data_IF_486893011825
#
_entry.id   IF_486893011825
#
_cell.length_a   1.000
_cell.length_b   1.000
_cell.length_c   1.000
_cell.angle_alpha   90.00
_cell.angle_beta   90.00
_cell.angle_gamma   90.00
#
_symmetry.space_group_name_H-M   'P 1'
#
loop_
_entity.id
_entity.type
_entity.pdbx_description
1 polymer ?
#
# COMPACT_ATOMS: atom_id res chain seq x y z
N UNK A 1 2.83 19.91 1.69
CA UNK A 1 2.36 19.06 2.17
C UNK A 1 1.85 18.13 1.10
N UNK A 2 0.51 18.99 0.20
CA UNK A 2 -0.23 18.34 -0.35
C UNK A 2 0.74 17.41 -1.68
N UNK A 3 1.82 17.52 -2.22
CA UNK A 3 2.63 16.76 -3.28
C UNK A 3 3.28 16.07 -2.49
N UNK A 4 3.67 16.36 -1.16
CA UNK A 4 4.85 15.33 -0.59
C UNK A 4 3.77 14.08 -0.17
N UNK A 5 2.46 14.02 0.40
CA UNK A 5 1.68 12.62 0.66
C UNK A 5 1.44 12.31 -0.14
N UNK A 6 1.14 12.83 -1.65
CA UNK A 6 0.79 12.53 -2.93
C UNK A 6 1.47 11.61 -3.07
N UNK A 7 3.01 11.84 -3.45
CA UNK A 7 4.46 11.57 -3.27
C UNK A 7 4.65 10.10 -2.50
N UNK A 8 4.77 10.27 -1.26
CA UNK A 8 4.52 9.32 -0.41
C UNK A 8 3.83 7.99 -0.72
N UNK A 9 2.71 8.52 -0.82
CA UNK A 9 1.43 7.98 -0.78
C UNK A 9 1.33 6.94 -1.86
N UNK A 10 1.44 7.19 -3.02
CA UNK A 10 1.69 6.72 -4.68
C UNK A 10 3.18 5.48 -4.28
N UNK A 11 4.43 5.78 -4.12
CA UNK A 11 5.68 5.65 -3.67
C UNK A 11 5.63 4.36 -2.78
N UNK A 12 4.84 4.26 -1.91
CA UNK A 12 4.50 3.62 -0.88
C UNK A 12 3.50 2.39 -1.37
N UNK A 13 2.69 2.52 -2.34
CA UNK A 13 1.71 1.88 -3.05
C UNK A 13 2.47 0.96 -4.01
N UNK A 14 2.87 1.33 -4.36
CA UNK A 14 4.01 0.95 -5.82
C UNK A 14 4.98 0.22 -5.60
N UNK A 15 5.83 0.19 -4.38
CA UNK A 15 6.95 -0.10 -3.64
C UNK A 15 6.23 -1.62 -2.82
N UNK A 16 5.05 -1.48 -2.46
CA UNK A 16 4.34 -2.69 -1.23
C UNK A 16 3.47 -3.30 -2.67
N UNK A 17 3.14 -3.19 -4.00
CA UNK A 17 2.49 -3.58 -5.12
C UNK A 17 4.04 -4.74 -5.34
N UNK A 18 5.18 -4.49 -5.72
CA UNK A 18 5.93 -4.59 -5.99
C UNK A 18 6.65 -5.86 -4.77
N UNK A 19 6.93 -5.70 -3.74
CA UNK A 19 7.45 -6.05 -2.76
C UNK A 19 6.32 -7.35 -2.59
N UNK A 20 5.55 -6.74 -2.50
CA UNK A 20 4.26 -7.74 -1.84
C UNK A 20 3.68 -8.88 -2.68
N UNK A 21 3.98 -8.17 -4.10
CA UNK A 21 3.77 -9.78 -4.50
C UNK A 21 4.63 -11.18 -4.96
N UNK A 22 5.25 -11.63 -4.78
CA UNK A 22 6.06 -12.88 -4.74
C UNK A 22 5.46 -13.66 -3.30
N UNK A 23 5.11 -12.77 -2.10
CA UNK A 23 4.32 -12.87 -0.98
C UNK A 23 3.06 -13.25 -1.05
N UNK A 24 2.56 -12.82 -1.99
CA UNK A 24 1.18 -12.78 -1.79
C UNK A 24 1.32 -13.77 -3.14
N UNK A 25 1.73 -14.19 -4.25
CA UNK A 25 1.34 -15.22 -4.91
C UNK A 25 2.08 -16.58 -4.18
N UNK A 26 3.26 -16.85 -3.42
CA UNK A 26 3.27 -18.09 -2.06
C UNK A 26 2.11 -18.20 -1.22
N UNK A 27 1.55 -17.55 -0.87
CA UNK A 27 0.43 -17.16 0.04
C UNK A 27 -0.75 -17.78 -0.80
N UNK A 28 -0.99 -16.98 -1.82
CA UNK A 28 -2.44 -17.59 -2.26
C UNK A 28 -2.18 -18.76 -3.58
N UNK A 29 -1.30 -19.38 -3.38
CA UNK A 29 -0.99 -21.06 -4.37
C UNK A 29 -1.16 -22.07 -3.50
N UNK A 30 -1.01 -21.79 -2.16
CA UNK A 30 -0.57 -22.81 -0.94
C UNK A 30 -2.30 -23.40 -0.90
N UNK A 31 -2.56 -24.51 -1.01
CA UNK A 31 -3.84 -24.91 -0.80
C UNK A 31 -4.59 -25.13 0.73
N UNK A 32 -3.63 -25.12 1.51
CA UNK A 32 -3.81 -24.92 2.73
C UNK A 32 -3.43 -23.56 3.59
N UNK A 33 -3.70 -22.36 3.07
CA UNK A 33 -3.21 -20.76 3.95
C UNK A 33 -3.14 -21.33 5.36
N UNK A 34 -1.92 -21.42 5.64
CA UNK A 34 -1.66 -22.22 7.21
C UNK A 34 -1.34 -20.28 8.29
N UNK A 35 -2.48 -20.65 8.97
CA UNK A 35 -3.28 -19.23 9.82
C UNK A 35 -1.94 -18.92 10.37
N UNK A 36 -0.97 -19.79 10.66
CA UNK A 36 0.11 -18.86 11.10
C UNK A 36 1.05 -17.84 10.55
N UNK A 37 0.89 -18.30 8.50
CA UNK A 37 1.59 -17.36 8.09
C UNK A 37 0.69 -16.34 7.64
N UNK A 38 -0.90 -16.41 7.40
CA UNK A 38 -1.25 -15.13 7.69
C UNK A 38 -1.11 -14.56 8.83
N UNK A 39 -1.77 -15.08 9.89
CA UNK A 39 -0.84 -14.19 11.45
C UNK A 39 0.37 -12.96 11.43
N UNK A 40 1.22 -13.97 10.76
CA UNK A 40 2.73 -13.39 10.73
C UNK A 40 2.79 -12.40 9.64
N UNK A 41 1.43 -12.22 8.70
CA UNK A 41 1.66 -11.12 7.68
C UNK A 41 0.97 -9.99 8.12
N UNK A 42 0.33 -10.51 8.81
CA UNK A 42 -0.74 -9.44 9.35
C UNK A 42 -0.19 -8.99 10.96
N UNK A 43 0.45 -9.16 11.76
CA UNK A 43 1.01 -9.49 13.22
C UNK A 43 1.49 -7.63 12.46
N UNK A 44 2.47 -7.07 11.99
CA UNK A 44 2.82 -5.38 11.67
C UNK A 44 1.50 -4.56 11.99
N UNK A 45 0.27 -5.29 11.89
CA UNK A 45 -0.99 -4.51 11.68
C UNK A 45 -1.62 -4.22 12.73
N UNK A 46 -1.23 -4.44 14.30
CA UNK A 46 -0.96 -4.64 15.66
C UNK A 46 -0.25 -3.83 16.16
N UNK A 47 0.75 -3.45 15.73
CA UNK A 47 1.68 -2.21 16.23
C UNK A 47 1.16 -1.22 15.91
N UNK A 48 1.23 -0.10 16.94
CA UNK A 48 1.13 1.08 16.59
C UNK A 48 1.82 2.07 15.37
N UNK A 49 1.32 2.63 14.61
CA UNK A 49 2.35 3.32 13.55
C UNK A 49 3.21 4.27 14.05
N UNK A 50 3.03 4.91 15.52
CA UNK A 50 3.91 5.65 16.14
C UNK A 50 5.07 5.10 16.88
N UNK A 51 5.03 4.09 17.17
CA UNK A 51 5.51 2.61 17.78
C UNK A 51 6.63 2.61 16.95
N UNK A 52 5.80 1.67 15.52
CA UNK A 52 6.44 1.69 14.39
C UNK A 52 7.73 2.68 13.95
N UNK A 53 6.92 3.98 13.82
CA UNK A 53 8.11 4.99 13.13
C UNK A 53 8.97 5.69 14.54
N UNK A 54 9.13 5.24 15.90
CA UNK A 54 9.94 5.89 16.61
C UNK A 54 10.86 4.58 16.63
N UNK A 55 10.76 3.29 16.58
CA UNK A 55 11.44 2.37 16.08
C UNK A 55 12.67 2.01 15.23
N UNK A 56 12.02 3.17 13.74
CA UNK A 56 12.24 2.92 12.76
C UNK A 56 13.32 4.11 12.86
N UNK A 57 13.06 5.88 13.12
CA UNK A 57 13.51 7.08 13.26
C UNK A 57 15.38 6.68 13.15
N UNK A 58 15.98 6.20 14.60
CA UNK A 58 16.89 6.31 14.46
C UNK A 58 18.00 5.46 13.39
N UNK A 59 17.34 4.23 13.19
CA UNK A 59 17.85 3.86 11.82
C UNK A 59 17.88 4.73 10.41
N UNK A 60 16.87 5.21 10.58
CA UNK A 60 16.20 5.90 9.38
C UNK A 60 17.79 7.22 9.06
N UNK A 61 17.66 7.90 10.27
CA UNK A 61 18.81 8.86 10.86
C UNK A 61 20.53 8.87 10.54
N UNK A 62 20.41 7.30 10.75
CA UNK A 62 21.70 6.65 10.54
C UNK A 62 22.19 6.39 9.08
N UNK A 63 20.90 6.16 8.21
CA UNK A 63 21.18 5.79 6.78
C UNK A 63 20.84 6.94 6.24
N UNK A 64 20.30 8.11 6.75
CA UNK A 64 20.50 9.48 5.71
C UNK A 64 18.96 9.55 5.20
N UNK A 65 17.85 8.47 5.52
CA UNK A 65 16.56 8.39 4.86
C UNK A 65 15.74 9.12 5.87
N UNK A 66 15.77 9.41 7.29
CA UNK A 66 14.59 10.42 7.50
C UNK A 66 14.85 11.61 7.24
N UNK A 67 13.15 12.11 7.07
CA UNK A 67 12.83 13.78 6.20
C UNK A 67 13.26 13.13 4.68
N UNK A 68 13.33 12.43 4.19
CA UNK A 68 13.14 12.46 3.17
C UNK A 68 11.91 11.49 2.17
N UNK A 69 11.04 11.47 1.37
CA UNK A 69 10.42 10.98 0.87
C UNK A 69 10.15 9.82 0.55
N UNK A 70 11.51 8.98 0.29
CA UNK A 70 11.52 7.71 -0.06
C UNK A 70 11.75 7.05 1.55
N UNK A 71 12.61 7.35 2.41
CA UNK A 71 12.39 7.03 3.82
C UNK A 71 11.46 7.13 4.54
N UNK A 72 10.01 8.43 4.26
CA UNK A 72 8.86 8.05 4.71
C UNK A 72 7.78 7.10 4.15
N UNK A 73 7.93 6.55 2.62
CA UNK A 73 7.41 5.67 2.22
C UNK A 73 8.16 4.62 2.17
N UNK A 74 9.22 3.86 2.82
CA UNK A 74 9.82 2.66 3.53
C UNK A 74 9.14 2.70 4.13
N UNK A 75 9.11 3.24 5.50
CA UNK A 75 8.39 3.60 6.60
C UNK A 75 6.87 3.03 6.70
N UNK A 76 5.95 3.72 5.56
CA UNK A 76 4.54 3.27 5.54
C UNK A 76 4.56 2.11 4.90
N UNK A 77 5.47 0.92 4.29
CA UNK A 77 5.75 -0.09 4.35
C UNK A 77 5.09 -1.24 5.04
N UNK A 78 5.61 -1.16 6.24
CA UNK A 78 5.21 -1.47 7.78
C UNK A 78 3.63 -1.88 7.84
N UNK A 79 2.99 -0.72 7.76
CA UNK A 79 1.79 -0.63 7.83
C UNK A 79 0.84 -1.21 6.41
N UNK A 80 1.00 -0.77 5.06
CA UNK A 80 0.67 -1.18 3.55
C UNK A 80 1.19 -2.20 3.20
N UNK A 81 2.04 -3.29 3.43
CA UNK A 81 2.72 -4.39 2.83
C UNK A 81 1.61 -5.56 3.47
N UNK A 82 1.14 -5.53 4.50
CA UNK A 82 0.12 -6.52 5.24
C UNK A 82 -1.32 -6.55 4.55
N UNK A 83 -1.66 -5.22 4.54
CA UNK A 83 -2.90 -5.02 3.24
C UNK A 83 -2.71 -5.56 1.67
N UNK A 84 -1.76 -5.53 0.97
CA UNK A 84 -1.35 -5.54 -0.40
C UNK A 84 -1.04 -6.73 -0.32
N UNK A 85 -0.47 -7.92 0.42
CA UNK A 85 0.00 -9.25 0.51
C UNK A 85 -1.21 -10.14 0.42
N UNK A 86 -2.15 -9.32 2.11
CA UNK A 86 -3.33 -10.40 1.90
C UNK A 86 -4.19 -10.08 1.04
N UNK A 87 -4.37 -8.71 0.25
CA UNK A 87 -5.70 -8.61 -0.65
C UNK A 87 -5.45 -9.43 -2.18
N UNK A 88 -4.01 -9.12 -2.22
CA UNK A 88 -3.31 -9.83 -3.57
C UNK A 88 -3.24 -11.48 -3.52
N UNK A 89 -3.24 -12.15 -2.97
CA UNK A 89 -3.42 -13.17 -2.02
C UNK A 89 -4.58 -14.24 -2.80
N UNK A 90 -5.83 -13.44 -2.38
CA UNK A 90 -7.06 -14.04 -2.58
C UNK A 90 -7.39 -13.59 -4.09
N UNK A 91 -6.81 -13.26 -5.14
CA UNK A 91 -6.43 -13.07 -6.72
C UNK A 91 -5.68 -14.10 -7.03
N UNK A 92 -5.10 -14.72 -6.54
CA UNK A 92 -4.14 -15.73 -6.71
C UNK A 92 -4.82 -17.23 -6.32
N UNK A 93 -5.94 -17.52 -7.11
CA UNK A 93 -6.88 -18.82 -7.18
C UNK A 93 -6.27 -19.77 -7.97
N UNK A 94 -7.00 -21.20 -7.47
CA UNK A 94 -6.26 -22.07 -8.63
C UNK A 94 -7.27 -21.82 -9.69
N UNK A 95 -7.88 -21.24 -10.49
CA UNK A 95 -8.46 -21.13 -11.32
C UNK A 95 -7.66 -20.14 -12.20
N UNK A 96 -6.82 -19.45 -11.53
CA UNK A 96 -5.62 -18.40 -12.15
C UNK A 96 -4.33 -19.40 -12.66
N UNK A 97 -3.83 -20.03 -11.70
CA UNK A 97 -2.81 -21.41 -11.87
C UNK A 97 -3.54 -22.01 -12.80
N UNK A 98 -4.46 -22.68 -13.20
CA UNK A 98 -4.86 -23.46 -14.31
C UNK A 98 -4.82 -22.36 -15.68
N UNK A 99 -4.70 -21.27 -15.62
CA UNK A 99 -5.51 -20.26 -16.80
C UNK A 99 -3.90 -20.35 -17.37
N UNK A 100 -2.74 -20.42 -15.95
CA UNK A 100 -0.93 -19.64 -16.03
C UNK A 100 -0.83 -21.08 -16.64
N UNK A 101 -0.74 -22.36 -16.39
CA UNK A 101 -0.42 -23.67 -16.86
C UNK A 101 -0.88 -23.53 -18.59
N UNK A 102 -2.38 -23.62 -19.04
CA UNK A 102 -2.81 -23.52 -20.37
C UNK A 102 -2.08 -22.44 -21.02
N UNK A 103 -1.84 -21.21 -20.65
CA UNK A 103 -0.82 -20.48 -21.30
C UNK A 103 0.44 -20.69 -21.84
N UNK A 104 1.26 -21.68 -20.68
CA UNK A 104 2.08 -22.16 -21.26
C UNK A 104 2.28 -23.54 -21.73
N UNK A 105 0.84 -24.64 -21.74
CA UNK A 105 1.11 -25.47 -22.90
C UNK A 105 1.11 -24.66 -24.36
N UNK A 106 0.70 -23.40 -24.42
CA UNK A 106 0.38 -22.51 -25.96
C UNK A 106 1.48 -21.80 -25.79
N UNK A 107 3.07 -22.34 -25.56
CA UNK A 107 3.93 -21.69 -25.63
C UNK A 107 4.73 -20.28 -24.61
N UNK A 108 3.10 -19.84 -23.78
CA UNK A 108 3.48 -18.27 -23.74
C UNK A 108 4.58 -18.45 -22.60
N UNK A 109 6.10 -17.73 -22.75
CA UNK A 109 6.86 -17.56 -22.02
C UNK A 109 6.26 -16.34 -20.77
N UNK A 110 7.34 -16.29 -19.35
CA UNK A 110 6.83 -15.78 -18.38
C UNK A 110 6.39 -14.51 -18.47
N UNK A 111 7.22 -13.44 -19.11
CA UNK A 111 6.75 -11.97 -19.06
C UNK A 111 5.38 -11.93 -20.39
N UNK A 112 4.71 -12.79 -21.14
CA UNK A 112 3.68 -12.63 -21.81
C UNK A 112 2.82 -13.63 -21.12
N UNK A 113 2.38 -14.09 -20.28
CA UNK A 113 2.08 -15.04 -19.03
C UNK A 113 1.76 -13.55 -18.37
N UNK A 114 2.59 -13.13 -17.65
CA UNK A 114 2.37 -12.46 -16.39
C UNK A 114 1.46 -10.93 -17.08
N UNK A 115 1.97 -10.78 -18.24
CA UNK A 115 0.93 -9.58 -19.03
C UNK A 115 -0.35 -9.69 -19.56
N UNK A 116 -0.21 -10.44 -19.92
CA UNK A 116 -1.36 -11.18 -20.92
C UNK A 116 -2.49 -12.01 -20.04
N UNK A 117 -2.04 -13.01 -19.01
CA UNK A 117 -3.28 -13.67 -18.31
C UNK A 117 -3.06 -13.42 -17.20
N UNK A 118 -1.95 -13.72 -16.11
CA UNK A 118 -1.63 -12.92 -14.60
C UNK A 118 -2.47 -11.19 -13.78
N UNK A 119 -1.69 -10.43 -14.88
CA UNK A 119 -1.87 -9.13 -14.22
C UNK A 119 -3.81 -8.88 -14.65
N UNK A 120 -4.19 -9.27 -15.76
CA UNK A 120 -5.61 -9.32 -15.94
C UNK A 120 -6.74 -9.83 -15.08
N UNK A 121 -6.25 -11.18 -15.17
CA UNK A 121 -7.17 -11.96 -13.85
C UNK A 121 -6.99 -11.34 -12.63
N UNK A 122 -5.62 -10.71 -12.42
CA UNK A 122 -5.57 -10.28 -11.01
C UNK A 122 -5.98 -8.51 -10.62
N UNK A 123 -6.56 -8.30 -11.81
CA UNK A 123 -7.02 -6.63 -11.85
C UNK A 123 -7.82 -6.21 -10.88
N UNK A 124 -8.94 -6.62 -10.43
CA UNK A 124 -9.77 -6.37 -9.36
C UNK A 124 -9.11 -6.25 -7.99
N UNK A 125 -7.74 -7.48 -7.59
CA UNK A 125 -7.48 -7.60 -6.37
C UNK A 125 -6.53 -6.46 -6.63
N UNK A 126 -6.16 -6.23 -7.74
CA UNK A 126 -4.35 -4.79 -7.91
C UNK A 126 -5.17 -3.57 -7.45
N UNK A 127 -6.35 -3.77 -8.24
CA UNK A 127 -7.31 -2.29 -7.44
C UNK A 127 -7.36 -2.30 -6.20
N UNK A 128 -8.16 -2.89 -5.63
CA UNK A 128 -8.32 -2.87 -3.97
C UNK A 128 -6.98 -2.73 -3.37
N UNK A 129 -5.84 -3.69 -3.56
CA UNK A 129 -4.74 -2.92 -3.03
C UNK A 129 -4.11 -2.20 -3.25
N UNK A 130 -4.37 -1.73 -4.30
CA UNK A 130 -3.75 -0.22 -4.22
C UNK A 130 -4.40 1.06 -3.76
N UNK A 131 -5.84 0.79 -3.71
CA UNK A 131 -6.90 2.02 -3.06
C UNK A 131 -5.94 1.91 -2.03
N UNK A 132 -6.29 0.67 -1.20
CA UNK A 132 -6.41 0.28 0.12
C UNK A 132 -4.93 1.07 0.16
N UNK A 133 -3.80 0.56 0.19
CA UNK A 133 -2.58 1.12 0.36
C UNK A 133 -2.14 2.84 -0.12
N UNK A 134 -2.95 2.89 -0.80
CA UNK A 134 -2.78 4.53 -1.16
C UNK A 134 -3.58 4.64 -0.25
N UNK A 135 -4.59 4.49 0.56
CA UNK A 135 -5.27 5.19 2.17
C UNK A 135 -4.71 5.27 2.78
N UNK A 136 -4.18 3.81 3.26
CA UNK A 136 -3.54 3.76 4.60
C UNK A 136 -2.42 4.51 4.76
N UNK A 137 -1.56 4.99 3.33
CA UNK A 137 -0.35 5.28 3.42
C UNK A 137 -0.47 7.15 3.49
N UNK A 138 -1.61 7.23 2.91
CA UNK A 138 -2.02 8.59 2.76
C UNK A 138 -2.52 9.31 3.76
N UNK A 139 -3.13 8.51 5.04
CA UNK A 139 -3.96 9.06 6.38
C UNK A 139 -2.82 8.85 7.24
N UNK A 140 -1.64 8.29 7.39
CA UNK A 140 -0.48 7.95 7.66
C UNK A 140 0.17 9.20 8.71
N UNK A 141 -0.13 9.37 9.72
CA UNK A 141 0.35 10.57 10.80
C UNK A 141 1.86 9.87 11.83
N UNK A 142 1.08 9.02 12.37
CA UNK A 142 2.24 8.20 13.25
C UNK A 142 3.72 8.33 12.71
N UNK A 143 3.85 7.24 11.90
CA UNK A 143 4.91 6.69 11.11
C UNK A 143 5.79 8.60 9.88
N UNK A 144 4.85 9.00 9.65
CA UNK A 144 5.03 10.19 9.17
C UNK A 144 6.21 11.23 9.69
N UNK A 145 4.94 11.73 11.13
CA UNK A 145 5.70 12.13 12.13
C UNK A 145 7.35 11.51 13.11
N UNK A 146 7.18 10.78 12.78
CA UNK A 146 8.23 9.53 13.73
C UNK A 146 9.61 9.95 12.78
N UNK A 147 9.34 9.63 11.94
CA UNK A 147 10.25 9.29 10.58
C UNK A 147 10.94 10.37 9.39
N UNK A 148 9.98 11.53 9.59
CA UNK A 148 9.47 13.09 8.48
C UNK A 148 9.30 13.78 9.10
N UNK A 149 9.41 13.91 10.37
CA UNK A 149 8.87 15.48 11.05
C UNK A 149 9.89 16.71 10.20
N UNK A 150 10.50 16.71 9.81
CA UNK A 150 10.80 18.02 8.87
C UNK A 150 10.27 18.09 7.89
N UNK A 151 9.42 17.11 7.48
CA UNK A 151 8.65 16.56 5.82
C UNK A 151 7.43 16.62 5.96
N UNK A 152 6.73 18.29 5.25
CA UNK A 152 5.60 18.17 5.67
C UNK A 152 4.71 17.83 4.89
N UNK A 153 3.84 16.78 5.68
CA UNK A 153 2.66 15.85 4.88
C UNK A 153 1.52 16.44 5.59
N UNK A 154 0.29 15.91 4.49
CA UNK A 154 -0.98 16.70 5.41
C UNK A 154 -1.25 16.27 6.31
N UNK A 155 -1.30 14.63 7.43
CA UNK A 155 -1.71 14.69 8.20
C UNK A 155 -1.38 15.38 9.87
N UNK A 156 0.57 15.70 9.28
CA UNK A 156 1.62 16.37 10.02
C UNK A 156 1.01 17.26 10.07
N UNK A 157 1.15 18.14 9.14
CA UNK A 157 0.61 19.81 9.42
C UNK A 157 -1.26 19.99 9.63
N UNK A 158 -1.99 19.29 9.83
CA UNK A 158 -3.40 19.26 10.40
C UNK A 158 -3.33 19.52 11.66
N UNK A 159 -2.49 18.76 12.08
CA UNK A 159 -2.58 18.28 13.67
C UNK A 159 -2.60 19.69 14.40
N UNK A 160 -1.39 20.41 14.74
CA UNK A 160 -1.46 21.54 15.57
C UNK A 160 -2.61 22.41 15.34
N UNK A 161 -3.28 22.87 14.41
CA UNK A 161 -4.42 23.67 13.58
C UNK A 161 -5.84 23.00 14.64
N UNK A 162 -6.11 21.75 14.61
CA UNK A 162 -7.31 21.35 15.62
C UNK A 162 -7.10 22.04 16.43
N UNK A 163 -6.46 22.07 17.52
CA UNK A 163 -6.30 23.06 18.73
C UNK A 163 -6.17 24.59 18.62
N UNK A 164 -5.78 25.08 17.52
CA UNK A 164 -5.30 26.41 17.39
C UNK A 164 -6.47 27.42 16.41
N UNK A 165 -6.87 26.27 15.26
CA UNK A 165 -7.63 26.93 14.24
C UNK A 165 -8.69 26.31 13.36
N UNK A 166 -9.77 25.89 13.94
CA UNK A 166 -10.51 24.64 13.38
C UNK A 166 -11.05 24.60 12.03
N UNK A 167 -10.97 26.64 11.53
CA UNK A 167 -11.20 26.61 10.38
C UNK A 167 -9.86 25.70 9.04
N UNK A 168 -8.87 26.34 10.00
CA UNK A 168 -7.72 26.17 8.46
C UNK A 168 -7.56 24.35 8.93
N UNK A 169 -7.73 23.51 10.38
CA UNK A 169 -7.99 22.51 9.75
C UNK A 169 -8.93 21.73 9.14
N UNK A 170 -10.38 22.48 8.93
CA UNK A 170 -11.30 22.17 8.07
C UNK A 170 -11.12 22.06 7.07
N UNK A 171 -10.21 22.87 6.26
CA UNK A 171 -10.15 23.07 5.04
C UNK A 171 -8.95 22.07 4.76
N UNK A 172 -7.90 21.79 5.53
CA UNK A 172 -7.13 20.92 5.42
C UNK A 172 -7.65 19.23 5.38
N UNK A 173 -8.80 19.32 6.24
CA UNK A 173 -9.42 17.81 5.97
C UNK A 173 -9.84 17.62 4.39
N UNK A 174 -10.73 18.98 4.26
CA UNK A 174 -11.21 18.66 3.32
C UNK A 174 -10.67 18.25 1.82
N UNK A 175 -9.05 18.90 1.95
CA UNK A 175 -8.12 18.80 1.35
C UNK A 175 -7.86 17.02 1.03
N UNK A 176 -7.68 16.28 2.40
CA UNK A 176 -7.21 15.12 2.67
C UNK A 176 -8.38 13.92 1.47
N UNK A 177 -10.06 14.44 1.78
CA UNK A 177 -10.75 13.60 0.96
C UNK A 177 -10.72 13.89 -0.81
N UNK A 178 -10.06 14.77 -0.98
CA UNK A 178 -10.16 14.54 -2.34
C UNK A 178 -9.62 13.65 -3.53
N UNK A 179 -7.87 13.61 -2.79
CA UNK A 179 -7.09 12.40 -3.20
C UNK A 179 -7.88 11.19 -2.97
N UNK A 180 -8.63 10.83 -1.63
CA UNK A 180 -9.32 9.52 -1.31
C UNK A 180 -10.41 9.21 -2.28
N UNK A 181 -11.24 10.01 -2.40
CA UNK A 181 -12.10 10.30 -3.59
C UNK A 181 -11.54 9.88 -4.78
N UNK A 182 -10.99 10.65 -5.33
CA UNK A 182 -10.54 10.17 -6.46
C UNK A 182 -9.90 8.77 -6.83
N UNK A 183 -8.89 8.17 -5.68
CA UNK A 183 -8.31 7.10 -6.24
C UNK A 183 -9.36 5.85 -5.89
N UNK A 184 -10.71 6.12 -5.34
CA UNK A 184 -11.57 5.16 -5.20
C UNK A 184 -12.69 5.00 -6.63
N UNK A 185 -12.66 6.60 -6.45
CA UNK A 185 -13.29 6.39 -8.52
C UNK A 185 -12.35 5.51 -9.78
N UNK A 186 -11.00 6.12 -9.55
CA UNK A 186 -10.17 5.23 -10.21
C UNK A 186 -9.97 3.53 -9.65
N UNK A 187 -10.42 3.53 -8.82
CA UNK A 187 -10.64 1.60 -8.17
C UNK A 187 -11.25 1.00 -8.98
N UNK A 188 -12.89 2.16 -8.68
CA UNK A 188 -14.31 1.30 -9.47
C UNK A 188 -14.26 1.43 -10.76
N UNK A 189 -13.39 2.46 -11.51
CA UNK A 189 -13.42 2.12 -12.84
C UNK A 189 -12.53 0.80 -13.54
N UNK A 190 -11.35 0.76 -12.78
CA UNK A 190 -10.54 -0.72 -13.24
C UNK A 190 -11.15 -1.99 -12.50
N UNK A 191 -12.42 -1.82 -11.74
CA UNK A 191 -12.76 -2.79 -11.62
C UNK A 191 -13.78 -4.06 -12.52
N UNK A 192 -14.54 -2.26 -12.86
CA UNK A 192 -15.31 -2.45 -13.65
C UNK A 192 -15.30 -2.70 -15.28
N UNK A 193 -13.40 -2.71 -16.12
CA UNK A 193 -13.29 -3.18 -17.53
C UNK A 193 -13.02 -4.35 -16.99
N UNK A 194 -12.69 -4.89 -15.77
CA UNK A 194 -12.02 -6.35 -15.71
C UNK A 194 -13.15 -7.39 -15.35
N UNK A 195 -14.46 -7.20 -15.19
CA UNK A 195 -15.57 -7.83 -15.14
C UNK A 195 -16.54 -7.60 -16.85
#
# INVERSE_FOLDING_TARGET
ALLNSTAIALLATALALVIGWPAARALGRERARKPAVVLLVALPLLIPPFATGTGLAEWFIRLGLADTILGVALAHLTAVLPYVVLILALGFTEALSELEDVARTFGAGTMRRLALVTVPALAPSLAMASLLAFLVSWAQYGTSLAVGGGLPTLPVVMLPYVRTDAQVAAAISLLMIVPAIASLFVALRCTRRAL
#
